data_IF_998145621557
#
_entry.id   IF_998145621557
#
_cell.length_a   1.000
_cell.length_b   1.000
_cell.length_c   1.000
_cell.angle_alpha   90.00
_cell.angle_beta   90.00
_cell.angle_gamma   90.00
#
_symmetry.space_group_name_H-M   'P 1'
#
loop_
_entity.id
_entity.type
_entity.pdbx_description
1 polymer ?
#
# COMPACT_ATOMS: atom_id res chain seq x y z
N UNK A 1 0.22 20.51 -4.13
CA UNK A 1 0.10 19.83 -2.66
C UNK A 1 -0.70 19.79 -2.06
N UNK A 2 -2.04 20.54 -2.49
CA UNK A 2 -3.69 20.30 -2.06
C UNK A 2 -4.37 19.47 -3.11
N UNK A 3 -4.27 19.87 -4.51
CA UNK A 3 -4.68 19.19 -5.71
C UNK A 3 -4.14 17.99 -5.58
N UNK A 4 -2.85 17.31 -5.47
CA UNK A 4 -1.81 15.92 -5.50
C UNK A 4 -2.59 15.09 -4.42
N UNK A 5 -2.71 16.00 -3.09
CA UNK A 5 -3.29 15.08 -1.70
C UNK A 5 -5.15 14.98 -2.22
N UNK A 6 -5.62 15.70 -2.71
CA UNK A 6 -6.91 14.89 -3.18
C UNK A 6 -6.96 14.01 -4.06
N UNK A 7 -5.85 14.13 -5.32
CA UNK A 7 -6.14 12.55 -6.27
C UNK A 7 -5.47 11.45 -5.35
N UNK A 8 -4.50 11.60 -4.50
CA UNK A 8 -4.52 10.31 -3.88
C UNK A 8 -5.12 9.92 -3.04
N UNK A 9 -5.27 10.86 -1.82
CA UNK A 9 -6.82 10.39 -1.35
C UNK A 9 -8.16 8.99 -2.20
N UNK A 10 -8.34 10.25 -3.24
CA UNK A 10 -9.50 9.66 -4.03
C UNK A 10 -9.06 7.70 -4.84
N UNK A 11 -7.79 8.13 -5.05
CA UNK A 11 -7.19 7.00 -5.79
C UNK A 11 -6.95 5.76 -4.59
N UNK A 12 -6.82 6.45 -3.18
CA UNK A 12 -6.41 5.11 -1.81
C UNK A 12 -7.61 4.91 -1.79
N UNK A 13 -8.93 5.66 -1.77
CA UNK A 13 -9.91 5.85 -1.33
C UNK A 13 -10.60 4.46 -2.16
N UNK A 14 -10.56 4.51 -3.47
CA UNK A 14 -11.02 3.90 -4.69
C UNK A 14 -10.58 2.21 -4.39
N UNK A 15 -9.22 2.17 -4.16
CA UNK A 15 -8.75 1.17 -4.03
C UNK A 15 -8.78 0.71 -3.10
N UNK A 16 -8.99 0.83 -1.41
CA UNK A 16 -9.11 0.40 -0.24
C UNK A 16 -10.22 -0.07 -0.86
N UNK A 17 -11.41 1.06 -0.80
CA UNK A 17 -12.78 0.01 -0.84
C UNK A 17 -13.07 -0.58 -1.55
N UNK A 18 -12.66 -1.14 -2.91
CA UNK A 18 -12.54 -2.77 -3.64
C UNK A 18 -11.67 -3.31 -3.00
N UNK A 19 -10.77 -3.79 -2.27
CA UNK A 19 -9.75 -4.99 -1.61
C UNK A 19 -10.26 -4.64 -0.50
N UNK A 20 -10.61 -3.74 0.04
CA UNK A 20 -10.44 -4.08 1.97
C UNK A 20 -11.42 -3.52 2.33
N UNK A 21 -12.58 -2.85 1.39
CA UNK A 21 -13.74 -2.51 1.61
C UNK A 21 -14.90 -4.19 1.45
N UNK A 22 -15.42 -4.64 0.05
CA UNK A 22 -16.09 -5.27 0.30
C UNK A 22 -15.59 -6.75 0.00
N UNK A 23 -14.56 -6.99 -0.96
CA UNK A 23 -14.45 -8.56 -0.66
C UNK A 23 -13.82 -9.04 0.18
N UNK A 24 -12.35 -8.75 1.23
CA UNK A 24 -11.77 -8.77 2.14
C UNK A 24 -12.86 -8.88 3.26
N UNK A 25 -13.34 -8.02 3.99
CA UNK A 25 -14.13 -7.91 5.01
C UNK A 25 -15.75 -9.06 4.62
N UNK A 26 -16.12 -9.57 3.30
CA UNK A 26 -17.07 -10.62 3.19
C UNK A 26 -16.52 -11.94 3.70
N UNK A 27 -14.87 -12.24 3.15
CA UNK A 27 -14.58 -13.54 3.79
C UNK A 27 -13.98 -13.32 4.49
N UNK A 28 -13.63 -12.18 5.23
CA UNK A 28 -13.58 -12.65 6.90
C UNK A 28 -14.54 -12.84 7.54
N UNK A 29 -15.45 -12.32 7.59
CA UNK A 29 -17.09 -12.78 8.02
C UNK A 29 -17.56 -13.72 7.91
N UNK A 30 -16.92 -15.07 6.62
CA UNK A 30 -17.15 -16.17 6.26
C UNK A 30 -15.96 -16.64 6.68
N UNK A 31 -15.24 -16.59 8.14
CA UNK A 31 -14.04 -17.24 8.68
C UNK A 31 -12.72 -17.61 7.07
N UNK A 32 -12.69 -17.18 6.52
CA UNK A 32 -11.91 -17.04 5.21
C UNK A 32 -10.60 -16.12 5.40
N UNK A 33 -10.23 -15.42 6.83
CA UNK A 33 -9.23 -14.08 6.54
C UNK A 33 -8.28 -14.03 5.79
N UNK A 34 -7.85 -15.13 6.23
CA UNK A 34 -6.03 -15.83 5.28
C UNK A 34 -6.21 -15.46 3.82
N UNK A 35 -7.37 -16.52 3.27
CA UNK A 35 -7.98 -16.42 2.08
C UNK A 35 -7.84 -15.28 0.81
N UNK A 36 -8.83 -14.44 2.30
CA UNK A 36 -9.17 -12.86 1.94
C UNK A 36 -8.11 -12.01 1.56
N UNK A 37 -6.89 -12.06 2.94
CA UNK A 37 -5.73 -11.50 2.57
C UNK A 37 -4.60 -11.43 1.17
N UNK A 38 -4.82 -13.03 1.42
CA UNK A 38 -3.85 -13.34 -0.09
C UNK A 38 -4.67 -13.52 -1.46
N UNK A 39 -5.80 -13.36 -1.35
CA UNK A 39 -6.53 -12.88 -2.83
C UNK A 39 -6.35 -11.87 -3.10
N UNK A 40 -7.04 -10.63 -2.09
CA UNK A 40 -6.76 -9.33 -2.26
C UNK A 40 -5.43 -8.73 -3.01
N UNK A 41 -4.57 -9.23 -1.97
CA UNK A 41 -3.21 -8.63 -2.19
C UNK A 41 -2.61 -9.01 -3.42
N UNK A 42 -2.74 -10.21 -4.04
CA UNK A 42 -1.95 -10.55 -5.38
C UNK A 42 -3.06 -10.12 -6.24
N UNK A 43 -4.11 -9.65 -6.48
CA UNK A 43 -4.96 -8.89 -7.15
C UNK A 43 -4.41 -7.71 -7.12
N UNK A 44 -4.10 -7.27 -6.02
CA UNK A 44 -3.63 -5.95 -5.98
C UNK A 44 -1.99 -5.79 -6.80
N UNK A 45 -1.53 -6.85 -6.44
CA UNK A 45 0.26 -6.35 -7.54
C UNK A 45 -0.57 -6.69 -9.01
N UNK A 46 -1.35 -7.83 -8.93
CA UNK A 46 -1.43 -7.81 -10.53
C UNK A 46 -2.31 -6.50 -11.32
N UNK A 47 -3.28 -5.95 -10.49
CA UNK A 47 -3.75 -4.43 -11.48
C UNK A 47 -2.36 -3.85 -11.48
N UNK A 48 -1.75 -3.72 -11.03
CA UNK A 48 -0.80 -2.72 -10.90
C UNK A 48 0.95 -3.44 -11.67
N UNK A 49 0.48 -4.64 -12.44
CA UNK A 49 1.31 -5.06 -13.46
C UNK A 49 1.79 -3.88 -15.17
N UNK A 50 0.24 -3.31 -14.66
CA UNK A 50 -0.03 -2.55 -15.87
C UNK A 50 0.56 -1.34 -15.77
N UNK A 51 1.23 -1.14 -14.83
CA UNK A 51 1.87 0.30 -14.38
C UNK A 51 3.46 0.67 -15.08
N UNK A 52 3.85 1.71 -15.62
CA UNK A 52 4.85 2.40 -15.99
C UNK A 52 6.44 1.41 -14.92
N UNK A 53 7.27 0.63 -16.11
CA UNK A 53 8.49 0.31 -15.67
C UNK A 53 8.02 -0.74 -14.37
N UNK A 54 6.88 -1.31 -14.36
CA UNK A 54 6.23 -2.49 -13.84
C UNK A 54 7.54 -3.64 -13.74
N UNK A 55 7.91 -4.39 -12.18
CA UNK A 55 8.76 -6.08 -13.06
C UNK A 55 8.33 -6.37 -11.61
N UNK A 56 9.57 -7.49 -11.76
CA UNK A 56 9.14 -8.91 -10.57
C UNK A 56 9.16 -8.24 -9.00
N UNK A 57 10.32 -7.25 -8.55
CA UNK A 57 10.57 -6.71 -7.51
C UNK A 57 9.29 -5.61 -6.79
N UNK A 58 8.86 -4.73 -8.21
CA UNK A 58 7.86 -4.19 -7.67
C UNK A 58 6.51 -4.42 -7.31
N UNK A 59 6.12 -5.70 -8.64
CA UNK A 59 4.75 -6.28 -8.27
C UNK A 59 4.96 -7.20 -6.64
N UNK A 60 6.19 -8.15 -6.69
CA UNK A 60 6.38 -8.36 -5.04
C UNK A 60 6.01 -7.34 -4.07
N UNK A 61 6.56 -6.14 -4.43
CA UNK A 61 6.30 -5.28 -3.16
C UNK A 61 4.85 -4.47 -3.03
N UNK A 62 4.39 -4.75 -4.28
CA UNK A 62 2.44 -4.19 -4.22
C UNK A 62 1.89 -5.37 -3.59
N UNK A 63 2.54 -6.22 -3.91
CA UNK A 63 1.33 -7.79 -3.21
C UNK A 63 1.90 -7.65 -1.50
N UNK A 64 3.20 -7.39 -1.44
CA UNK A 64 3.41 -7.21 0.14
C UNK A 64 2.93 -6.05 0.78
N UNK A 65 2.21 -4.44 0.06
CA UNK A 65 2.29 -3.89 0.40
C UNK A 65 0.61 -4.12 0.41
N UNK A 66 -0.13 -4.90 -0.63
CA UNK A 66 -1.46 -5.79 -0.33
C UNK A 66 -1.83 -6.40 0.65
N UNK A 67 -0.66 -7.12 1.22
CA UNK A 67 -0.93 -8.07 2.87
C UNK A 67 -0.55 -6.92 3.82
N UNK A 68 0.22 -5.79 3.86
CA UNK A 68 0.34 -4.72 5.16
C UNK A 68 -0.68 -4.11 4.61
N UNK A 69 -1.64 -3.68 4.34
CA UNK A 69 -3.02 -2.98 3.91
C UNK A 69 -3.85 -4.23 4.30
N UNK A 70 -3.93 -5.39 4.25
CA UNK A 70 -5.10 -5.76 4.58
C UNK A 70 -4.47 -6.15 5.98
N UNK A 71 -3.56 -6.58 6.62
CA UNK A 71 -3.39 -6.71 8.02
C UNK A 71 -3.36 -5.61 9.27
N UNK A 72 -3.43 -4.32 8.61
CA UNK A 72 -3.92 -3.09 9.10
C UNK A 72 -5.30 -3.28 9.38
N UNK A 73 -6.21 -3.39 8.34
CA UNK A 73 -7.18 -3.49 8.18
C UNK A 73 -8.02 -4.35 9.28
N UNK A 74 -7.84 -5.86 9.68
CA UNK A 74 -7.90 -6.68 10.32
C UNK A 74 -7.79 -6.29 11.82
N UNK A 75 -6.56 -5.48 11.81
CA UNK A 75 -5.96 -5.02 13.67
C UNK A 75 -7.08 -4.21 14.12
N UNK A 76 -7.28 -2.75 13.01
CA UNK A 76 -7.87 -2.01 13.11
C UNK A 76 -9.50 -1.83 12.76
N UNK A 77 -9.70 -2.65 12.16
CA UNK A 77 -11.24 -2.56 11.74
C UNK A 77 -12.29 -1.61 10.98
N UNK A 78 -10.67 -0.26 10.65
CA UNK A 78 -10.92 0.52 10.26
C UNK A 78 -10.25 1.21 8.76
N UNK A 79 -11.41 1.24 7.79
CA UNK A 79 -10.69 1.15 6.39
C UNK A 79 -10.63 2.96 6.11
N UNK A 80 -11.55 3.82 7.09
CA UNK A 80 -10.64 5.17 6.92
C UNK A 80 -8.96 5.02 7.35
N UNK A 81 -8.82 4.25 8.28
CA UNK A 81 -7.35 4.14 8.79
C UNK A 81 -6.45 3.74 8.02
N UNK A 82 -7.00 2.89 6.92
CA UNK A 82 -6.03 1.90 6.10
C UNK A 82 -5.79 2.99 4.40
N UNK A 83 -6.94 3.59 4.35
CA UNK A 83 -7.01 4.52 3.42
C UNK A 83 -6.40 6.12 3.76
N UNK A 84 -6.09 6.51 4.95
CA UNK A 84 -5.49 7.02 5.02
C UNK A 84 -3.42 6.52 5.43
N UNK A 85 -3.30 5.63 5.68
CA UNK A 85 -2.27 4.98 5.84
C UNK A 85 -1.81 4.89 3.79
N UNK A 86 -2.51 4.16 3.53
CA UNK A 86 -2.29 4.01 1.81
C UNK A 86 -2.51 5.35 1.18
N UNK A 87 -2.83 6.51 1.26
CA UNK A 87 -2.90 8.05 0.90
C UNK A 87 -1.72 9.08 1.18
N UNK A 88 -1.23 8.46 2.51
CA UNK A 88 -0.13 8.73 2.88
C UNK A 88 1.38 8.27 2.69
N UNK A 89 1.64 6.88 2.14
CA UNK A 89 2.40 6.67 1.65
C UNK A 89 2.68 6.92 -0.08
N UNK A 90 1.44 7.28 -0.60
CA UNK A 90 1.54 7.92 -2.18
C UNK A 90 1.72 9.28 -2.38
N UNK A 91 1.09 9.79 -1.09
CA UNK A 91 1.33 11.46 -1.15
C UNK A 91 2.80 12.07 -0.68
N UNK A 92 3.51 11.06 0.18
CA UNK A 92 5.03 11.36 1.12
C UNK A 92 5.45 11.37 0.18
N UNK A 93 5.71 10.00 -0.47
CA UNK A 93 6.80 9.64 -1.72
C UNK A 93 6.33 10.68 -2.72
N UNK A 94 5.34 10.87 -4.17
CA UNK A 94 5.18 11.47 -4.64
C UNK A 94 5.36 13.00 -4.74
N UNK A 95 4.72 13.81 -3.53
CA UNK A 95 4.19 14.99 -3.50
C UNK A 95 5.19 15.81 -2.43
N UNK A 96 5.65 14.83 -1.38
CA UNK A 96 6.89 15.54 -0.66
C UNK A 96 8.42 15.15 -1.27
N UNK A 97 8.54 13.80 -1.72
CA UNK A 97 10.65 13.18 -1.83
C UNK A 97 10.20 13.46 -3.52
N UNK A 98 9.20 13.41 -3.74
CA UNK A 98 9.36 13.83 -5.77
C UNK A 98 9.53 11.70 -6.15
N UNK A 99 9.40 11.47 -5.34
CA UNK A 99 9.54 10.11 -5.76
C UNK A 99 8.20 9.38 -6.49
N UNK A 100 8.57 8.76 -7.64
CA UNK A 100 7.69 7.85 -8.72
C UNK A 100 6.52 7.21 -7.55
N UNK A 101 5.57 7.40 -7.60
CA UNK A 101 4.45 6.47 -7.37
C UNK A 101 3.94 5.39 -7.90
N UNK A 102 4.45 4.18 -7.52
CA UNK A 102 4.23 2.99 -8.57
C UNK A 102 4.62 3.04 -10.17
N UNK A 103 5.49 4.05 -10.31
CA UNK A 103 6.11 4.22 -11.77
C UNK A 103 5.70 5.59 -12.46
N UNK A 104 4.47 5.96 -11.78
CA UNK A 104 4.08 7.10 -12.03
C UNK A 104 4.84 8.42 -11.72
N UNK A 105 4.97 9.11 -12.55
CA UNK A 105 6.12 10.85 -12.26
C UNK A 105 4.83 11.68 -12.62
N UNK A 106 4.34 11.51 -13.34
CA UNK A 106 3.37 13.03 -13.68
C UNK A 106 2.40 13.56 -12.70
N UNK A 107 1.93 12.52 -12.21
CA UNK A 107 1.05 13.08 -11.03
C UNK A 107 1.21 13.75 -10.50
N UNK A 108 2.46 14.14 -9.85
CA UNK A 108 3.42 15.25 -8.78
C UNK A 108 4.64 16.08 -9.66
N UNK A 109 3.89 17.12 -10.28
CA UNK A 109 4.78 18.35 -10.89
C UNK A 109 5.52 19.12 -10.31
N UNK A 110 5.03 19.34 -9.12
CA UNK A 110 5.38 20.54 -7.93
C UNK A 110 5.58 19.57 -7.00
N UNK A 111 6.89 19.30 -6.08
CA UNK A 111 7.16 18.79 -5.36
C UNK A 111 8.20 19.80 -4.08
N UNK A 112 8.29 18.97 -2.98
CA UNK A 112 9.27 19.68 -2.15
C UNK A 112 10.27 19.57 -2.13
N UNK A 113 10.45 17.90 -2.13
CA UNK A 113 12.22 17.67 -2.51
C UNK A 113 12.41 16.99 -3.81
N UNK A 114 13.34 17.03 -4.58
CA UNK A 114 13.87 16.58 -5.79
C UNK A 114 14.50 15.34 -5.31
N UNK A 115 13.86 14.14 -5.81
CA UNK A 115 14.91 12.67 -5.87
C UNK A 115 16.19 13.36 -6.70
N UNK A 116 17.03 12.54 -6.17
CA UNK A 116 18.70 12.15 -7.11
C UNK A 116 18.68 10.83 -6.80
N UNK A 117 18.48 9.92 -7.59
CA UNK A 117 19.33 8.46 -6.90
C UNK A 117 20.43 8.21 -7.73
N UNK A 118 21.11 7.74 -6.96
CA UNK A 118 22.46 7.33 -7.37
C UNK A 118 22.95 6.03 -7.00
N UNK A 119 22.30 5.27 -6.32
CA UNK A 119 22.28 3.93 -5.51
C UNK A 119 21.93 2.80 -6.59
N UNK A 120 22.07 1.67 -6.26
CA UNK A 120 21.40 0.32 -7.21
C UNK A 120 20.27 0.29 -7.26
N UNK A 121 20.13 -0.09 -8.61
CA UNK A 121 18.66 0.02 -9.14
C UNK A 121 17.67 -1.36 -8.10
N UNK A 122 18.73 -2.05 -7.70
CA UNK A 122 17.70 -3.40 -6.92
C UNK A 122 17.60 -2.89 -5.60
N UNK A 123 18.15 -1.66 -5.31
CA UNK A 123 18.06 -1.51 -3.85
C UNK A 123 17.26 -0.31 -3.27
N UNK A 124 16.88 0.93 -4.72
CA UNK A 124 15.79 1.60 -4.42
C UNK A 124 14.93 1.76 -5.44
N UNK A 125 14.94 1.02 -6.72
CA UNK A 125 14.16 0.71 -7.90
C UNK A 125 13.38 1.64 -8.89
N UNK A 126 14.73 2.47 -8.86
CA UNK A 126 14.85 3.27 -10.44
C UNK A 126 13.49 3.90 -10.36
N UNK A 127 13.31 3.51 -11.87
CA UNK A 127 11.97 4.27 -12.66
C UNK A 127 10.57 4.07 -12.04
N UNK A 128 10.51 3.38 -11.34
CA UNK A 128 9.10 2.59 -10.76
C UNK A 128 9.01 3.63 -9.26
N UNK A 129 10.42 3.99 -8.62
CA UNK A 129 10.26 4.31 -7.41
C UNK A 129 10.70 3.37 -6.11
N UNK A 130 10.54 3.90 -5.35
CA UNK A 130 11.10 3.11 -3.60
C UNK A 130 10.69 1.41 -3.76
N UNK A 131 9.43 1.37 -4.42
CA UNK A 131 8.28 0.27 -4.27
C UNK A 131 8.80 -0.45 -5.43
N UNK A 132 9.80 -0.07 -6.18
CA UNK A 132 10.85 -1.66 -7.19
C UNK A 132 12.10 -1.86 -6.17
N UNK A 133 12.57 -1.30 -5.36
CA UNK A 133 13.36 -1.78 -4.22
C UNK A 133 13.29 -2.58 -3.74
N UNK A 134 14.19 -3.13 -2.93
CA UNK A 134 14.54 -4.10 -1.74
C UNK A 134 14.71 -3.39 -0.68
N UNK A 135 14.44 -1.89 -0.49
CA UNK A 135 14.19 -1.22 0.36
C UNK A 135 12.78 -1.14 0.77
N UNK A 136 11.91 -1.11 -0.18
CA UNK A 136 10.71 -1.24 0.21
C UNK A 136 10.28 -2.40 0.92
N UNK A 137 10.88 -3.59 0.12
CA UNK A 137 10.30 -5.04 0.72
C UNK A 137 10.36 -5.13 2.46
N UNK A 138 11.83 -4.67 3.08
CA UNK A 138 12.31 -4.36 3.72
C UNK A 138 11.42 -3.51 4.82
N UNK A 139 11.09 -2.36 4.13
CA UNK A 139 10.02 -1.11 5.42
C UNK A 139 8.59 -2.17 5.71
N UNK A 140 8.16 -2.27 3.83
CA UNK A 140 7.01 -3.25 4.57
C UNK A 140 7.05 -4.15 4.96
N UNK A 141 7.64 -5.06 5.11
CA UNK A 141 7.62 -6.02 5.99
C UNK A 141 8.02 -6.61 7.08
N UNK A 142 8.60 -4.86 7.88
CA UNK A 142 9.01 -4.82 8.78
C UNK A 142 7.48 -3.72 9.67
N UNK A 143 6.91 -3.04 8.82
CA UNK A 143 5.74 -2.37 8.90
C UNK A 143 4.27 -3.53 9.27
N UNK A 144 4.40 -4.41 8.48
CA UNK A 144 3.37 -5.34 8.68
C UNK A 144 3.67 -6.06 9.72
N UNK A 145 4.91 -6.70 10.46
CA UNK A 145 4.98 -7.37 11.60
C UNK A 145 4.69 -6.12 12.95
N UNK A 146 5.05 -4.78 13.07
CA UNK A 146 5.12 -4.31 13.62
C UNK A 146 3.47 -3.63 14.01
N UNK A 147 2.70 -3.62 13.07
CA UNK A 147 1.40 -3.47 13.14
C UNK A 147 0.35 -5.04 13.69
N UNK A 148 0.98 -6.06 13.04
CA UNK A 148 0.49 -7.36 13.85
C UNK A 148 0.65 -7.42 14.95
N UNK A 149 1.93 -7.15 15.43
CA UNK A 149 1.81 -6.61 16.99
C UNK A 149 1.35 -5.95 18.59
N UNK A 150 0.77 -4.51 17.28
CA UNK A 150 0.18 -3.55 17.89
C UNK A 150 -0.94 -4.63 18.77
N UNK A 151 -1.90 -3.67 19.77
CA UNK A 151 -2.89 -4.33 20.46
C UNK A 151 -4.10 -4.41 19.10
N UNK A 152 -5.26 -5.03 19.13
CA UNK A 152 -6.28 -5.40 18.74
C UNK A 152 -7.02 -4.46 19.06
N UNK A 153 -7.76 -3.49 18.15
CA UNK A 153 -9.22 -2.83 18.15
C UNK A 153 -10.44 -3.66 19.44
N UNK A 154 -10.69 -3.27 20.05
CA UNK A 154 -11.98 -3.78 21.28
C UNK A 154 -13.22 -4.32 20.34
N UNK A 155 -13.42 -3.66 18.77
CA UNK A 155 -14.61 -4.55 17.96
C UNK A 155 -14.23 -5.86 17.56
N UNK A 156 -13.14 -6.48 17.39
CA UNK A 156 -12.40 -7.59 17.31
C UNK A 156 -12.46 -8.62 18.60
N UNK A 157 -13.12 -8.47 19.37
CA UNK A 157 -13.20 -9.44 20.92
C UNK A 157 -14.93 -9.98 20.37
N UNK A 158 -15.42 -9.19 19.77
CA UNK A 158 -16.86 -9.53 19.90
C UNK A 158 -17.60 -10.21 18.54
N UNK A 159 -16.29 -10.89 17.94
CA UNK A 159 -16.62 -12.20 17.02
C UNK A 159 -15.95 -13.40 17.37
N UNK A 160 -15.08 -13.42 19.02
CA UNK A 160 -14.61 -14.41 19.05
C UNK A 160 -15.54 -15.20 20.54
N UNK A 161 -16.97 -14.65 20.74
CA UNK A 161 -17.58 -14.74 21.84
C UNK A 161 -18.96 -15.91 20.98
#
# INVERSE_FOLDING_TARGET
>A
MLVTFAVFAIAAAAEEALFRGYILQTLDRAGFAWLAVVLTSVFFGIVHLGNPNAGAISTLNTILAGIWFSVAYLRFRSLWFVMGMHCAWNWVQGSVFGIEVSGMREITQYTILREIDTGPTWLTGETYGIEGGIAATIAITVATIFIYLLPASESDTDHCS
#
